data_IF_218502021091
#
_entry.id   IF_218502021091
#
_cell.length_a   1.000
_cell.length_b   1.000
_cell.length_c   1.000
_cell.angle_alpha   90.00
_cell.angle_beta   90.00
_cell.angle_gamma   90.00
#
_symmetry.space_group_name_H-M   'P 1'
#
loop_
_entity.id
_entity.type
_entity.pdbx_description
1 polymer ?
#
# COMPACT_ATOMS: atom_id res chain seq x y z
N UNK A 1 2.25 0.78 16.06
CA UNK A 1 2.31 0.59 15.06
C UNK A 1 1.86 1.45 13.87
N UNK A 2 2.58 1.64 13.29
CA UNK A 2 2.47 2.50 12.00
C UNK A 2 1.29 1.80 11.00
N UNK A 3 0.95 3.30 10.16
CA UNK A 3 -0.26 3.12 9.72
C UNK A 3 -0.27 4.03 8.72
N UNK A 4 -0.65 3.40 7.54
CA UNK A 4 -0.49 3.69 5.46
C UNK A 4 -2.17 4.12 5.74
N UNK A 5 -2.56 5.54 5.30
CA UNK A 5 -4.22 5.81 4.90
C UNK A 5 -4.15 6.55 3.84
N UNK A 6 -5.09 5.63 2.73
CA UNK A 6 -5.41 6.23 1.72
C UNK A 6 -6.93 6.67 1.39
N UNK A 7 -7.28 7.72 0.56
CA UNK A 7 -8.97 7.89 0.42
C UNK A 7 -9.85 6.68 -0.37
N UNK A 8 -8.72 5.55 -0.90
CA UNK A 8 -9.02 4.55 -1.79
C UNK A 8 -9.61 3.09 -0.74
N UNK A 9 -10.77 2.40 -1.35
CA UNK A 9 -11.17 1.21 -0.73
C UNK A 9 -9.44 0.40 -0.85
N UNK A 10 -9.67 -0.44 0.11
CA UNK A 10 -8.28 -1.54 0.02
C UNK A 10 -8.76 -2.90 -0.59
N UNK A 11 -7.98 -3.48 -1.57
CA UNK A 11 -8.76 -4.82 -1.96
C UNK A 11 -7.92 -5.88 -2.09
N UNK A 12 -6.52 -5.58 -2.30
CA UNK A 12 -5.46 -7.07 -2.38
C UNK A 12 -4.50 -6.30 -1.81
N UNK A 13 -3.74 -6.79 -0.94
CA UNK A 13 -2.01 -6.57 -0.87
C UNK A 13 -0.82 -7.91 -1.09
N UNK A 14 -0.17 -7.83 -1.61
CA UNK A 14 0.40 -8.90 -1.85
C UNK A 14 2.37 -8.44 -1.68
N UNK A 15 2.97 -8.74 -0.82
CA UNK A 15 4.38 -9.11 -0.59
C UNK A 15 5.57 -8.96 -1.70
N UNK A 16 5.86 -8.06 -1.80
CA UNK A 16 7.09 -8.41 -2.89
C UNK A 16 8.11 -10.06 -3.03
N UNK A 17 8.03 -10.17 -3.89
CA UNK A 17 9.27 -11.68 -4.28
C UNK A 17 10.52 -11.47 -4.18
N UNK A 18 10.71 -10.17 -4.68
CA UNK A 18 12.33 -10.18 -4.41
C UNK A 18 12.74 -8.60 -3.38
N UNK A 19 11.52 -8.05 -2.68
CA UNK A 19 12.50 -7.39 -1.41
C UNK A 19 11.44 -7.32 -0.67
N UNK A 20 11.95 -8.32 0.80
CA UNK A 20 10.90 -8.50 1.76
C UNK A 20 10.55 -7.48 3.10
N UNK A 21 10.80 -6.28 2.75
CA UNK A 21 10.39 -5.08 3.00
C UNK A 21 9.25 -4.26 2.07
N UNK A 22 8.76 -4.60 0.86
CA UNK A 22 7.44 -4.34 0.56
C UNK A 22 6.81 -4.70 0.04
N UNK A 23 5.51 -4.01 -0.14
CA UNK A 23 4.17 -4.49 -0.26
C UNK A 23 4.01 -3.64 -1.23
N UNK A 24 3.14 -3.91 -2.05
CA UNK A 24 1.98 -3.73 -3.14
C UNK A 24 1.02 -3.70 -2.40
N UNK A 25 -0.16 -2.61 -2.71
CA UNK A 25 -1.50 -2.33 -2.49
C UNK A 25 -2.47 -1.89 -3.49
N UNK A 26 -3.35 -2.78 -3.76
CA UNK A 26 -4.23 -2.30 -4.84
C UNK A 26 -5.61 -1.50 -3.89
N UNK A 27 -5.58 -0.38 -4.45
CA UNK A 27 -6.98 0.40 -3.89
C UNK A 27 -8.10 0.71 -5.13
N UNK A 28 -9.03 1.19 -4.67
CA UNK A 28 -10.25 1.64 -5.80
C UNK A 28 -11.12 2.80 -5.50
N UNK A 29 -11.95 3.44 -5.97
CA UNK A 29 -12.72 4.47 -5.63
C UNK A 29 -14.16 3.32 -5.96
N UNK A 30 -15.30 3.75 -4.93
CA UNK A 30 -16.54 3.68 -5.10
C UNK A 30 -16.42 2.18 -5.21
N UNK A 31 -16.41 1.41 -4.14
CA UNK A 31 -15.94 -0.03 -3.66
C UNK A 31 -15.41 -0.80 -5.08
N UNK A 32 -14.34 -0.24 -6.01
CA UNK A 32 -14.18 -0.77 -7.29
C UNK A 32 -15.20 -1.68 -8.08
N UNK A 33 -16.11 -0.82 -8.03
CA UNK A 33 -17.25 -0.86 -9.05
C UNK A 33 -17.31 -0.10 -10.09
N UNK A 34 -17.10 1.30 -9.95
CA UNK A 34 -16.55 2.36 -10.68
C UNK A 34 -15.94 3.70 -10.24
N UNK A 35 -15.12 4.07 -11.26
CA UNK A 35 -13.48 5.16 -11.34
C UNK A 35 -12.86 4.79 -10.89
N UNK A 36 -11.39 5.23 -10.77
CA UNK A 36 -9.82 5.31 -10.66
C UNK A 36 -9.71 3.90 -9.46
N UNK A 37 -8.71 2.90 -10.06
CA UNK A 37 -7.93 2.38 -8.99
C UNK A 37 -6.29 2.85 -8.65
N UNK A 38 -6.18 2.84 -7.75
CA UNK A 38 -4.59 3.30 -7.54
C UNK A 38 -3.68 1.83 -6.93
N UNK A 39 -2.66 1.93 -7.57
CA UNK A 39 -1.75 1.03 -6.76
C UNK A 39 -1.09 1.90 -5.90
N UNK A 40 -0.18 1.48 -4.54
CA UNK A 40 0.52 1.96 -3.94
C UNK A 40 1.65 0.94 -3.59
N UNK A 41 2.82 1.16 -3.64
CA UNK A 41 3.83 0.65 -3.06
C UNK A 41 5.08 1.29 -1.78
N UNK A 42 4.39 0.38 -0.97
CA UNK A 42 4.50 0.84 0.29
C UNK A 42 6.00 -0.18 0.65
N UNK A 43 7.03 0.00 1.62
CA UNK A 43 8.05 0.06 1.81
C UNK A 43 8.36 0.34 3.55
N UNK A 44 8.58 -0.97 3.75
CA UNK A 44 8.40 -0.87 5.91
C UNK A 44 10.53 -0.40 5.98
N UNK A 45 10.22 0.28 7.17
CA UNK A 45 11.37 0.55 7.17
C UNK A 45 11.75 -1.02 8.51
N UNK A 46 13.58 -1.32 8.35
CA UNK A 46 13.66 -2.17 9.83
C UNK A 46 13.15 -1.67 11.41
N UNK A 47 12.84 -0.35 11.41
CA UNK A 47 13.12 -0.07 12.85
C UNK A 47 11.21 -0.05 12.66
N UNK A 48 10.66 -0.48 13.81
CA UNK A 48 9.19 -0.15 13.86
C UNK A 48 8.44 0.77 14.28
N UNK A 49 9.05 2.07 14.70
CA UNK A 49 8.26 3.25 15.15
C UNK A 49 8.71 3.82 14.00
N UNK A 50 9.48 4.00 12.94
CA UNK A 50 9.44 4.44 11.66
C UNK A 50 8.08 4.66 10.88
N UNK A 51 7.70 5.95 9.92
CA UNK A 51 6.85 5.45 9.04
C UNK A 51 6.85 4.78 7.75
N UNK A 52 5.92 4.35 7.32
CA UNK A 52 5.70 3.77 6.10
C UNK A 52 5.84 4.66 4.84
N UNK A 53 6.71 4.47 4.63
CA UNK A 53 7.56 4.95 3.38
C UNK A 53 6.33 4.51 1.67
N UNK A 54 5.44 5.43 1.00
CA UNK A 54 5.32 5.01 -0.34
C UNK A 54 6.22 5.46 -1.51
N UNK A 55 6.86 4.58 -2.18
CA UNK A 55 7.86 4.89 -3.10
C UNK A 55 7.36 4.48 -3.95
N UNK A 56 6.12 4.09 -4.90
CA UNK A 56 5.60 4.62 -5.82
C UNK A 56 3.86 4.34 -5.88
N UNK A 57 3.32 5.29 -6.82
CA UNK A 57 1.71 5.55 -6.30
C UNK A 57 0.46 5.58 -7.60
#
# INVERSE_FOLDING_TARGET
MPVFKTPFNGYSVKFSPFYENRIAVATAQNFGILGNGRLHVLELSSNPTLPITEIAA
#
